data_IF_486161272801
#
_entry.id   IF_486161272801
#
_cell.length_a   1.000
_cell.length_b   1.000
_cell.length_c   1.000
_cell.angle_alpha   90.00
_cell.angle_beta   90.00
_cell.angle_gamma   90.00
#
_symmetry.space_group_name_H-M   'P 1'
#
loop_
_entity.id
_entity.type
_entity.pdbx_description
1 polymer ?
#
# COMPACT_ATOMS: atom_id res chain seq x y z
N UNK A 1 7.94 -21.44 -18.85
CA UNK A 1 7.44 -22.38 -20.03
C UNK A 1 5.88 -22.15 -20.42
N UNK A 2 6.17 -22.52 -21.67
CA UNK A 2 4.77 -22.02 -22.63
C UNK A 2 3.24 -22.79 -22.19
N UNK A 3 2.34 -21.87 -21.33
CA UNK A 3 1.31 -22.38 -20.93
C UNK A 3 0.78 -23.42 -22.13
N UNK A 4 0.86 -23.56 -23.26
CA UNK A 4 0.20 -24.42 -23.87
C UNK A 4 0.69 -26.07 -23.60
N UNK A 5 1.88 -26.06 -22.75
CA UNK A 5 2.73 -27.14 -22.69
C UNK A 5 2.51 -27.98 -21.19
N UNK A 6 1.63 -27.17 -20.85
CA UNK A 6 1.65 -27.59 -18.86
C UNK A 6 0.53 -28.68 -19.32
N UNK A 7 0.74 -30.14 -18.60
CA UNK A 7 -0.32 -30.79 -18.02
C UNK A 7 -1.52 -30.39 -16.60
N UNK A 8 -2.36 -31.24 -16.79
CA UNK A 8 -3.30 -30.97 -16.14
C UNK A 8 -2.71 -30.85 -15.25
N UNK A 9 -2.12 -32.26 -14.31
CA UNK A 9 -1.45 -32.11 -12.96
C UNK A 9 -0.51 -31.24 -12.98
N UNK A 10 0.38 -30.85 -13.63
CA UNK A 10 1.32 -29.36 -13.58
C UNK A 10 0.29 -28.46 -13.16
N UNK A 11 -0.91 -27.62 -13.60
CA UNK A 11 -1.74 -26.74 -13.54
C UNK A 11 -2.52 -27.20 -12.17
N UNK A 12 -2.90 -27.85 -11.88
CA UNK A 12 -3.11 -28.66 -10.38
C UNK A 12 -2.20 -28.41 -9.14
N UNK A 13 -1.03 -28.78 -9.30
CA UNK A 13 -0.49 -28.92 -8.28
C UNK A 13 -0.02 -27.37 -7.92
N UNK A 14 0.17 -25.93 -8.99
CA UNK A 14 0.08 -24.91 -8.88
C UNK A 14 -0.62 -24.35 -8.56
N UNK A 15 -2.26 -24.64 -8.87
CA UNK A 15 -3.71 -23.99 -7.89
C UNK A 15 -3.36 -24.87 -6.55
N UNK A 16 -3.26 -25.42 -6.27
CA UNK A 16 -3.23 -26.13 -4.99
C UNK A 16 -1.61 -25.35 -4.17
N UNK A 17 -0.51 -24.93 -4.67
CA UNK A 17 0.74 -24.35 -4.25
C UNK A 17 -0.29 -22.80 -3.29
N UNK A 18 -1.07 -22.34 -4.80
CA UNK A 18 -1.61 -20.85 -4.62
C UNK A 18 -2.87 -20.94 -3.79
N UNK A 19 -3.49 -22.01 -3.28
CA UNK A 19 -4.43 -22.25 -1.94
C UNK A 19 -4.00 -22.40 -0.83
N UNK A 20 -2.87 -23.18 -0.99
CA UNK A 20 -1.69 -23.07 0.28
C UNK A 20 -1.59 -21.96 1.07
N UNK A 21 -1.06 -20.83 0.15
CA UNK A 21 -0.96 -19.41 0.30
C UNK A 21 -2.02 -18.37 0.24
N UNK A 22 -3.08 -18.79 -0.29
CA UNK A 22 -4.26 -17.93 0.30
C UNK A 22 -4.58 -18.15 2.05
N UNK A 23 -5.09 -18.99 1.87
CA UNK A 23 -5.38 -20.03 3.51
C UNK A 23 -4.35 -19.37 4.55
N UNK A 24 -3.06 -19.36 4.15
CA UNK A 24 -2.20 -19.04 5.10
C UNK A 24 -1.77 -17.29 5.36
N UNK A 25 -2.49 -16.74 4.32
CA UNK A 25 -2.13 -14.96 4.10
C UNK A 25 -3.55 -14.46 4.83
N UNK A 26 -4.76 -15.28 4.69
CA UNK A 26 -6.00 -15.45 5.16
C UNK A 26 -5.78 -15.79 6.93
N UNK A 27 -4.71 -16.33 6.86
CA UNK A 27 -4.47 -17.22 8.98
C UNK A 27 -3.83 -15.86 9.30
N UNK A 28 -2.88 -15.38 8.69
CA UNK A 28 -2.22 -14.02 9.13
C UNK A 28 -3.32 -13.11 9.71
N UNK A 29 -4.11 -12.52 9.08
CA UNK A 29 -5.36 -11.90 8.64
C UNK A 29 -5.63 -11.83 10.18
N UNK A 30 -5.86 -12.81 10.90
CA UNK A 30 -6.62 -13.33 12.03
C UNK A 30 -5.60 -13.19 13.04
N UNK A 31 -4.57 -13.73 12.79
CA UNK A 31 -3.50 -13.53 13.74
C UNK A 31 -3.16 -12.17 13.97
N UNK A 32 -2.90 -10.81 13.32
CA UNK A 32 -2.62 -9.90 13.34
C UNK A 32 -4.41 -9.27 13.97
N UNK A 33 -4.78 -8.86 12.95
CA UNK A 33 -6.55 -8.49 13.51
C UNK A 33 -6.88 -8.89 15.14
N UNK A 34 -6.73 -10.02 15.69
CA UNK A 34 -6.73 -10.29 16.85
C UNK A 34 -5.33 -9.87 17.88
N UNK A 35 -4.20 -9.58 17.33
CA UNK A 35 -3.34 -9.30 18.30
C UNK A 35 -2.59 -10.70 18.70
N UNK A 36 -2.77 -11.52 18.01
CA UNK A 36 -2.10 -12.97 18.40
C UNK A 36 -0.29 -12.58 18.41
N UNK A 37 0.46 -11.97 17.51
CA UNK A 37 1.11 -11.84 17.06
C UNK A 37 1.94 -10.92 17.78
N UNK A 38 1.67 -10.14 18.20
CA UNK A 38 1.82 -8.86 19.23
C UNK A 38 2.19 -9.44 20.77
N UNK A 39 1.10 -10.56 21.01
CA UNK A 39 1.21 -11.12 22.33
C UNK A 39 2.14 -12.04 22.37
N UNK A 40 2.34 -12.74 21.50
CA UNK A 40 3.64 -13.45 21.22
C UNK A 40 4.75 -13.34 21.34
N UNK A 41 5.16 -12.31 21.01
CA UNK A 41 6.48 -11.05 20.67
C UNK A 41 6.74 -10.65 22.01
N UNK A 42 5.50 -9.90 22.43
CA UNK A 42 5.89 -9.04 23.68
C UNK A 42 6.01 -9.94 25.06
N UNK A 43 5.02 -10.98 24.93
CA UNK A 43 4.81 -11.59 26.28
C UNK A 43 5.46 -12.98 26.25
N UNK A 44 6.09 -13.50 25.85
CA UNK A 44 6.80 -14.75 24.92
C UNK A 44 5.64 -15.57 25.10
N UNK A 45 6.56 -17.12 24.76
CA UNK A 45 5.83 -18.41 24.09
C UNK A 45 4.34 -18.32 25.53
N UNK A 46 3.50 -18.85 24.89
CA UNK A 46 2.09 -19.09 25.03
C UNK A 46 1.85 -20.16 24.46
N UNK A 47 0.34 -21.50 25.83
CA UNK A 47 -0.29 -22.28 25.48
C UNK A 47 -1.63 -21.35 24.86
N UNK A 48 -2.34 -22.28 24.39
CA UNK A 48 -3.96 -21.84 24.13
C UNK A 48 -4.38 -21.31 24.66
N UNK A 49 -4.46 -21.61 26.26
CA UNK A 49 -5.45 -21.02 27.04
C UNK A 49 -4.36 -19.61 27.40
N UNK A 50 -3.48 -19.61 27.63
CA UNK A 50 -2.28 -18.61 27.79
C UNK A 50 -2.71 -17.27 26.49
N UNK A 51 -2.43 -17.66 25.61
CA UNK A 51 -2.59 -16.56 24.22
C UNK A 51 -4.09 -16.03 24.12
N UNK A 52 -4.96 -17.24 24.58
CA UNK A 52 -6.50 -16.60 24.20
C UNK A 52 -6.95 -15.70 25.61
N UNK A 53 -6.46 -15.49 26.91
CA UNK A 53 -6.49 -14.75 28.02
C UNK A 53 -5.67 -13.71 27.81
N UNK A 54 -4.63 -13.33 27.11
CA UNK A 54 -3.87 -12.25 26.72
C UNK A 54 -4.81 -11.37 25.60
N UNK A 55 -5.41 -11.77 25.07
CA UNK A 55 -5.85 -11.64 23.48
C UNK A 55 -7.48 -11.50 23.84
N UNK A 56 -8.06 -12.18 25.05
CA UNK A 56 -9.11 -11.88 24.87
C UNK A 56 -10.49 -12.79 24.11
N UNK A 57 -9.55 -13.65 23.60
CA UNK A 57 -10.36 -14.41 22.78
C UNK A 57 -10.48 -16.04 23.47
N UNK A 58 -11.42 -16.89 22.37
CA UNK A 58 -11.77 -18.58 22.88
C UNK A 58 -10.48 -19.38 22.50
N UNK A 59 -10.26 -20.01 23.78
CA UNK A 59 -8.95 -20.81 23.86
C UNK A 59 -9.48 -21.95 22.60
N UNK A 60 -10.63 -22.62 22.14
CA UNK A 60 -10.51 -23.52 20.84
C UNK A 60 -10.14 -22.77 19.88
N UNK A 61 -10.06 -21.64 19.31
CA UNK A 61 -9.66 -20.77 18.33
C UNK A 61 -8.14 -20.53 18.00
N UNK A 62 -7.50 -19.96 19.52
CA UNK A 62 -6.43 -20.00 19.82
C UNK A 62 -5.46 -20.84 19.18
N UNK A 63 -6.10 -22.50 20.00
CA UNK A 63 -5.46 -23.44 19.72
C UNK A 63 -5.20 -23.77 18.43
N UNK A 64 -6.34 -23.90 17.39
CA UNK A 64 -6.45 -24.34 15.69
C UNK A 64 -5.54 -23.37 15.00
N UNK A 65 -5.23 -22.52 15.46
CA UNK A 65 -4.47 -21.28 14.98
C UNK A 65 -3.24 -21.34 15.26
N UNK A 66 -2.66 -21.53 16.81
CA UNK A 66 -1.20 -21.80 16.72
C UNK A 66 -0.90 -22.92 16.29
N UNK A 67 -1.93 -24.25 16.33
CA UNK A 67 -1.13 -25.21 15.61
C UNK A 67 -1.24 -25.24 13.90
N UNK A 68 -2.10 -24.61 13.05
CA UNK A 68 -1.63 -24.27 11.65
C UNK A 68 -0.69 -23.28 11.50
N UNK A 69 -0.29 -22.27 12.31
CA UNK A 69 0.53 -21.55 12.73
C UNK A 69 2.16 -22.17 12.72
N UNK A 70 1.82 -23.42 13.84
CA UNK A 70 3.17 -24.18 14.02
C UNK A 70 3.62 -24.96 12.20
N UNK A 71 2.29 -25.79 11.88
CA UNK A 71 2.19 -26.35 10.85
C UNK A 71 2.92 -25.68 9.32
N UNK A 72 2.63 -24.32 8.99
CA UNK A 72 2.98 -23.87 8.30
C UNK A 72 4.44 -22.57 8.56
N UNK A 73 5.48 -23.48 9.71
CA UNK A 73 6.16 -22.91 10.05
C UNK A 73 6.54 -20.99 10.52
N UNK A 74 5.46 -20.80 10.50
CA UNK A 74 5.08 -19.74 11.38
C UNK A 74 5.39 -19.58 12.53
N UNK A 75 5.42 -20.57 13.65
CA UNK A 75 5.50 -20.38 15.09
C UNK A 75 6.61 -21.75 15.28
N UNK A 76 7.25 -21.82 16.39
CA UNK A 76 7.71 -22.91 17.04
C UNK A 76 7.11 -24.05 17.78
N UNK A 77 6.65 -25.16 18.35
CA UNK A 77 6.77 -25.36 19.48
C UNK A 77 7.85 -25.45 20.36
N UNK A 78 7.89 -24.81 21.39
CA UNK A 78 8.48 -24.67 22.37
C UNK A 78 8.93 -25.83 23.58
N UNK A 79 7.67 -26.33 24.02
CA UNK A 79 7.39 -27.64 24.84
C UNK A 79 6.03 -28.60 24.07
N UNK A 80 6.33 -29.90 24.21
CA UNK A 80 5.10 -30.22 23.87
C UNK A 80 4.52 -30.77 24.90
N UNK A 81 3.32 -31.24 25.11
CA UNK A 81 2.29 -31.52 26.36
C UNK A 81 0.83 -32.02 25.42
N UNK A 82 0.01 -32.20 26.28
CA UNK A 82 -1.71 -32.16 26.21
C UNK A 82 -1.82 -30.98 25.18
N UNK A 83 -2.96 -30.86 24.47
CA UNK A 83 -3.27 -30.03 23.61
C UNK A 83 -3.22 -28.38 24.63
N UNK A 84 -3.96 -28.59 25.74
CA UNK A 84 -3.72 -27.14 26.72
C UNK A 84 -2.57 -26.75 26.92
N UNK A 85 -1.59 -27.72 26.86
CA UNK A 85 -0.54 -27.39 27.81
C UNK A 85 0.70 -27.00 26.77
N UNK A 86 0.62 -27.28 25.53
CA UNK A 86 1.94 -26.96 24.57
C UNK A 86 1.81 -25.64 24.40
N UNK A 87 3.10 -25.68 24.35
CA UNK A 87 3.20 -23.46 24.00
C UNK A 87 4.19 -23.51 22.86
N UNK A 88 4.14 -22.69 21.96
CA UNK A 88 4.20 -21.86 21.26
C UNK A 88 5.32 -20.46 21.31
N UNK A 89 5.72 -20.30 20.37
CA UNK A 89 7.05 -19.22 20.50
C UNK A 89 6.78 -18.95 18.91
N UNK A 90 7.05 -17.31 18.74
CA UNK A 90 7.62 -16.64 17.77
C UNK A 90 8.50 -16.49 17.45
N UNK A 91 9.47 -17.13 16.32
CA UNK A 91 10.99 -17.00 16.46
C UNK A 91 10.84 -14.83 15.82
N UNK A 92 12.22 -14.61 15.76
CA UNK A 92 12.56 -13.32 15.90
C UNK A 92 12.05 -12.62 14.86
N UNK A 93 12.72 -13.71 13.25
CA UNK A 93 12.20 -13.39 12.39
C UNK A 93 10.86 -12.79 12.04
N UNK A 94 10.18 -14.33 11.98
CA UNK A 94 8.26 -14.09 11.80
C UNK A 94 8.08 -12.38 12.79
N UNK A 95 8.55 -12.51 14.31
CA UNK A 95 8.27 -11.53 14.73
C UNK A 95 8.58 -10.19 14.23
N UNK A 96 9.64 -9.77 13.66
CA UNK A 96 9.82 -8.76 12.39
C UNK A 96 8.66 -8.60 11.54
N UNK A 97 8.74 -9.75 10.52
CA UNK A 97 7.86 -9.81 9.07
C UNK A 97 6.38 -9.63 10.30
N UNK A 98 5.94 -9.44 10.69
CA UNK A 98 4.58 -9.94 11.38
C UNK A 98 4.52 -8.52 12.44
N UNK A 99 5.28 -7.91 13.09
CA UNK A 99 5.12 -7.32 14.06
C UNK A 99 5.86 -6.21 14.37
N UNK A 100 6.77 -6.03 13.13
CA UNK A 100 7.36 -4.35 13.43
C UNK A 100 7.17 -3.28 12.76
N UNK A 101 6.41 -2.39 12.54
CA UNK A 101 6.15 -1.59 11.99
C UNK A 101 7.07 -0.85 11.03
N UNK A 102 8.22 -1.09 11.51
CA UNK A 102 9.25 -0.03 11.67
C UNK A 102 10.32 -1.08 9.80
N UNK A 103 10.16 -2.51 10.00
CA UNK A 103 10.24 -3.10 8.96
C UNK A 103 10.42 -3.15 7.73
N UNK A 104 11.23 -2.93 6.95
CA UNK A 104 11.11 -2.89 5.25
C UNK A 104 10.99 -4.51 5.15
N UNK A 105 10.76 -5.64 5.99
CA UNK A 105 10.17 -6.88 5.60
C UNK A 105 8.55 -7.26 6.37
N UNK A 106 8.20 -5.87 7.02
CA UNK A 106 6.98 -5.75 7.15
C UNK A 106 5.83 -6.25 6.62
N UNK A 107 4.83 -7.18 6.53
CA UNK A 107 3.85 -7.98 5.55
C UNK A 107 2.42 -7.89 6.37
N UNK A 108 2.24 -8.53 7.83
CA UNK A 108 1.18 -8.44 8.04
C UNK A 108 0.04 -7.64 7.68
N UNK A 109 0.26 -6.34 7.37
CA UNK A 109 -0.84 -5.71 6.82
C UNK A 109 -1.16 -6.23 5.85
N UNK A 110 -0.56 -6.49 4.50
CA UNK A 110 -1.16 -7.42 3.62
C UNK A 110 -2.28 -8.67 3.74
N UNK A 111 -2.34 -8.99 4.93
CA UNK A 111 -3.37 -9.93 5.38
C UNK A 111 -4.64 -9.32 5.11
N UNK A 112 -4.88 -8.50 5.84
CA UNK A 112 -6.08 -7.16 5.92
C UNK A 112 -6.22 -6.72 4.59
N UNK A 113 -5.59 -6.14 3.85
CA UNK A 113 -6.17 -6.14 2.29
C UNK A 113 -6.57 -7.24 2.01
N UNK A 114 -6.35 -8.27 1.74
CA UNK A 114 -7.51 -9.57 1.46
C UNK A 114 -9.12 -9.82 2.56
N UNK A 115 -8.45 -9.19 3.37
CA UNK A 115 -9.49 -9.15 4.54
C UNK A 115 -10.69 -8.48 4.41
N UNK A 116 -10.16 -6.96 3.75
CA UNK A 116 -11.15 -6.13 3.16
C UNK A 116 -11.55 -6.71 1.76
N UNK A 117 -11.58 -7.03 0.82
CA UNK A 117 -11.51 -7.80 -0.41
C UNK A 117 -12.93 -8.86 0.10
N UNK A 118 -12.80 -10.08 0.91
CA UNK A 118 -13.71 -10.84 0.96
C UNK A 118 -15.24 -10.86 1.23
N UNK A 119 -15.62 -9.40 2.03
CA UNK A 119 -16.62 -9.15 2.25
C UNK A 119 -17.29 -8.59 0.53
N UNK A 120 -16.52 -7.86 -0.33
CA UNK A 120 -16.85 -6.92 -1.32
C UNK A 120 -17.01 -8.18 -2.34
N UNK A 121 -16.48 -9.04 -2.78
CA UNK A 121 -16.80 -10.57 -4.14
C UNK A 121 -17.94 -10.55 -4.09
N UNK A 122 -19.01 -10.41 -3.63
CA UNK A 122 -20.22 -10.85 -4.42
C UNK A 122 -20.56 -9.90 -4.91
N UNK A 123 -20.25 -8.10 -4.71
CA UNK A 123 -20.23 -7.06 -5.23
C UNK A 123 -19.13 -6.74 -6.76
N UNK A 124 -18.14 -7.54 -6.94
CA UNK A 124 -17.64 -7.45 -7.62
C UNK A 124 -17.70 -8.67 -8.72
N UNK A 125 -18.20 -9.50 -8.35
CA UNK A 125 -18.99 -10.58 -9.58
C UNK A 125 -20.25 -9.64 -9.96
N UNK A 126 -20.84 -8.98 -9.37
CA UNK A 126 -22.11 -7.89 -9.98
C UNK A 126 -21.34 -6.87 -10.95
N UNK A 127 -19.67 -6.02 -10.55
CA UNK A 127 -19.76 -5.20 -11.41
C UNK A 127 -19.26 -5.96 -12.50
N UNK A 128 -18.62 -7.10 -12.28
CA UNK A 128 -17.86 -7.84 -13.67
C UNK A 128 -18.63 -7.51 -14.70
N UNK A 129 -20.29 -8.06 -14.80
CA UNK A 129 -21.18 -8.60 -15.11
C UNK A 129 -21.90 -6.81 -15.91
N UNK A 130 -21.93 -6.05 -15.10
CA UNK A 130 -23.16 -4.75 -15.20
C UNK A 130 -22.18 -3.51 -15.88
N UNK A 131 -20.65 -3.38 -15.33
CA UNK A 131 -20.11 -2.00 -14.84
C UNK A 131 -20.48 -1.72 -13.75
N UNK A 132 -19.87 -0.92 -13.64
CA UNK A 132 -19.24 0.24 -12.35
C UNK A 132 -18.09 -0.37 -11.64
N UNK A 133 -18.18 0.26 -10.24
CA UNK A 133 -17.19 -0.23 -9.61
C UNK A 133 -17.22 -0.62 -7.99
N UNK A 134 -16.53 -1.26 -7.33
CA UNK A 134 -16.27 -1.42 -5.76
C UNK A 134 -15.21 -0.01 -5.21
N UNK A 135 -15.89 0.61 -4.37
CA UNK A 135 -15.02 2.11 -4.41
C UNK A 135 -13.77 1.79 -3.07
N UNK A 136 -13.34 2.53 -3.19
CA UNK A 136 -12.43 2.37 -1.70
C UNK A 136 -12.75 2.56 -0.28
N UNK A 137 -14.09 2.91 -0.42
CA UNK A 137 -14.82 3.22 1.08
C UNK A 137 -15.56 2.12 0.92
N UNK A 138 -15.73 1.14 0.66
CA UNK A 138 -16.71 -0.32 0.58
C UNK A 138 -15.61 -0.68 0.40
N UNK A 139 -14.08 -1.09 0.65
CA UNK A 139 -13.35 -1.76 1.27
C UNK A 139 -13.49 -1.35 2.33
N UNK A 140 -13.20 0.00 3.07
CA UNK A 140 -13.55 0.14 4.37
C UNK A 140 -12.00 0.14 5.11
N UNK A 141 -11.80 -0.16 6.20
CA UNK A 141 -10.46 0.49 7.56
C UNK A 141 -9.52 -0.76 6.99
N UNK A 142 -9.95 -2.23 6.95
CA UNK A 142 -8.61 -2.84 6.68
C UNK A 142 -8.51 -2.67 5.44
N UNK A 143 -8.68 -2.34 4.25
CA UNK A 143 -7.83 -1.55 3.24
C UNK A 143 -7.17 -0.47 3.74
N UNK A 144 -7.49 0.75 4.04
CA UNK A 144 -7.05 2.13 4.24
C UNK A 144 -5.80 1.43 5.30
N UNK A 145 -6.46 1.02 6.71
CA UNK A 145 -4.83 0.34 7.16
C UNK A 145 -3.32 -0.13 6.82
N UNK A 146 -4.46 -1.54 5.97
CA UNK A 146 -3.42 -2.55 5.30
C UNK A 146 -2.30 -1.56 3.90
N UNK A 147 -2.76 -0.36 3.56
CA UNK A 147 -2.04 0.52 2.56
C UNK A 147 -1.27 1.54 3.40
N UNK A 148 -1.72 2.19 4.54
CA UNK A 148 -0.90 3.03 4.85
C UNK A 148 0.27 2.16 5.57
N UNK A 149 -0.01 1.33 6.59
CA UNK A 149 0.89 0.67 7.59
C UNK A 149 2.23 -0.24 6.43
N UNK A 150 1.54 -1.06 5.61
CA UNK A 150 2.34 -1.70 4.52
C UNK A 150 3.59 -0.99 3.77
N UNK A 151 3.64 0.55 3.39
CA UNK A 151 4.00 1.42 2.96
C UNK A 151 5.10 2.33 3.92
N UNK A 152 4.49 2.33 5.03
CA UNK A 152 5.00 3.04 6.01
C UNK A 152 6.55 2.95 6.25
N UNK A 153 7.23 1.91 6.52
CA UNK A 153 8.41 1.71 6.46
C UNK A 153 9.21 1.73 5.49
N UNK A 154 8.78 1.77 4.34
CA UNK A 154 9.77 2.61 2.66
C UNK A 154 9.58 4.00 2.74
N UNK A 155 8.69 4.77 3.43
CA UNK A 155 8.78 5.98 3.87
C UNK A 155 9.56 6.68 4.29
N UNK A 156 9.31 6.11 5.98
CA UNK A 156 10.33 6.23 6.78
C UNK A 156 11.69 5.96 6.43
N UNK A 157 12.52 5.03 5.87
CA UNK A 157 13.45 4.58 5.96
C UNK A 157 14.34 5.14 4.63
N UNK A 158 13.02 5.47 3.96
CA UNK A 158 14.49 5.08 2.25
C UNK A 158 13.88 6.76 1.44
N UNK A 159 12.40 7.24 1.89
CA UNK A 159 12.20 8.03 0.76
C UNK A 159 12.98 9.22 1.11
N UNK A 160 13.50 9.88 1.78
CA UNK A 160 14.54 10.97 2.34
C UNK A 160 15.36 10.97 1.22
N UNK A 161 16.47 9.50 1.60
CA UNK A 161 17.48 9.47 1.27
C UNK A 161 17.59 9.32 -0.93
N UNK A 162 16.03 8.32 -0.94
CA UNK A 162 15.95 8.15 -2.38
C UNK A 162 15.79 10.13 -3.39
N UNK A 163 14.89 10.43 -3.00
CA UNK A 163 14.64 12.24 -2.82
C UNK A 163 16.17 13.05 -3.21
N UNK A 164 17.13 12.76 -2.30
CA UNK A 164 17.89 12.84 -2.28
C UNK A 164 19.19 12.69 -2.85
N UNK A 165 19.30 11.58 -3.64
CA UNK A 165 19.96 11.31 -4.98
C UNK A 165 19.17 11.82 -6.13
N UNK A 166 18.45 12.50 -6.32
CA UNK A 166 17.61 13.19 -7.45
C UNK A 166 17.68 14.94 -7.14
N UNK A 167 18.89 15.80 -7.70
CA UNK A 167 19.16 16.62 -7.44
C UNK A 167 17.66 17.37 -7.97
N UNK A 168 17.27 17.57 -8.61
CA UNK A 168 16.24 18.19 -9.52
C UNK A 168 15.10 17.92 -8.26
N UNK A 169 14.84 17.44 -7.54
CA UNK A 169 14.26 17.30 -6.37
C UNK A 169 14.46 17.58 -4.96
N UNK A 170 15.67 17.11 -4.92
CA UNK A 170 16.48 17.28 -3.54
C UNK A 170 16.59 19.22 -3.24
N UNK A 171 16.86 19.97 -4.55
CA UNK A 171 17.00 21.17 -4.12
C UNK A 171 16.07 21.99 -3.94
N UNK A 172 14.71 21.88 -4.40
CA UNK A 172 13.69 22.23 -4.15
C UNK A 172 13.21 22.11 -2.77
N UNK A 173 13.20 21.00 -2.40
CA UNK A 173 12.72 20.21 -1.99
C UNK A 173 13.71 20.97 0.03
N UNK A 174 14.74 21.38 0.13
CA UNK A 174 15.71 21.74 0.54
C UNK A 174 15.82 23.89 0.86
N UNK A 175 15.23 24.24 -0.48
CA UNK A 175 14.79 25.66 0.00
C UNK A 175 14.01 25.87 1.01
N UNK A 176 14.80 27.38 1.55
CA UNK A 176 13.66 28.05 2.69
C UNK A 176 12.42 27.56 2.61
N UNK A 177 11.04 27.69 3.19
CA UNK A 177 9.93 27.88 3.20
C UNK A 177 9.32 26.88 1.92
N UNK A 178 10.02 25.85 1.50
CA UNK A 178 9.48 24.94 0.22
C UNK A 178 7.79 24.83 0.63
N UNK A 179 7.07 25.24 -0.41
CA UNK A 179 5.77 24.12 0.11
C UNK A 179 5.40 23.29 -0.96
N UNK A 180 5.00 21.70 -0.34
CA UNK A 180 5.08 20.53 -1.24
C UNK A 180 3.66 20.19 -0.90
N UNK A 181 3.44 19.54 -2.30
CA UNK A 181 1.89 19.05 -1.82
C UNK A 181 1.67 17.43 -2.39
N UNK A 182 1.03 16.66 -1.64
CA UNK A 182 1.46 15.27 -1.70
C UNK A 182 -0.53 14.87 -1.93
N UNK A 183 -0.83 14.05 -3.25
CA UNK A 183 -2.02 14.05 -3.73
C UNK A 183 -2.05 12.56 -3.24
N UNK A 184 -3.64 12.18 -2.77
CA UNK A 184 -3.66 10.88 -2.66
C UNK A 184 -2.67 10.50 -1.30
N UNK A 185 -2.94 11.62 -0.41
CA UNK A 185 -2.29 11.25 0.61
C UNK A 185 -2.43 9.85 1.63
N UNK A 186 -3.75 8.99 1.46
CA UNK A 186 -4.34 8.14 2.09
C UNK A 186 -3.73 8.43 3.75
N UNK A 187 -3.58 7.37 4.45
CA UNK A 187 -2.97 7.67 5.98
C UNK A 187 -1.71 8.34 6.10
N UNK A 188 -1.20 9.70 5.28
CA UNK A 188 -0.08 10.48 5.58
C UNK A 188 1.22 10.15 5.82
N UNK A 189 1.58 8.62 5.59
CA UNK A 189 2.99 8.70 6.22
C UNK A 189 3.69 9.10 5.18
N UNK A 190 3.33 8.98 3.54
CA UNK A 190 4.47 9.56 2.71
C UNK A 190 4.36 11.43 3.29
N UNK A 191 3.43 12.03 3.49
CA UNK A 191 3.78 13.86 3.66
C UNK A 191 4.62 13.46 5.26
N UNK A 192 4.33 12.65 6.14
CA UNK A 192 5.14 12.67 7.75
C UNK A 192 6.62 12.20 7.31
N UNK A 193 6.76 11.71 6.17
CA UNK A 193 8.03 10.98 6.08
C UNK A 193 9.06 12.64 5.32
N UNK A 194 8.36 12.94 4.56
CA UNK A 194 8.84 14.11 3.56
C UNK A 194 9.10 15.14 4.54
N UNK A 195 8.19 15.63 5.87
CA UNK A 195 8.05 16.53 6.36
C UNK A 195 9.53 16.51 7.60
N UNK A 196 9.53 15.40 7.93
CA UNK A 196 10.80 14.83 8.75
C UNK A 196 12.36 14.84 7.76
N UNK A 197 12.12 14.26 6.51
CA UNK A 197 13.26 14.53 5.98
C UNK A 197 14.08 15.91 5.08
N UNK A 198 12.83 16.79 5.12
CA UNK A 198 13.21 18.13 4.90
C UNK A 198 12.37 19.13 5.93
N UNK A 199 13.69 19.61 7.03
CA UNK A 199 12.62 20.41 7.94
C UNK A 199 12.20 21.73 7.92
N UNK A 200 12.65 22.50 6.78
CA UNK A 200 12.28 24.13 5.98
C UNK A 200 11.15 23.64 5.62
N UNK A 201 10.73 22.57 4.56
CA UNK A 201 9.46 22.04 4.03
C UNK A 201 7.83 22.23 4.41
N UNK A 202 7.49 22.81 4.22
CA UNK A 202 5.49 22.60 4.58
C UNK A 202 4.95 21.38 3.78
N UNK A 203 4.18 20.71 4.10
CA UNK A 203 3.36 19.71 3.19
C UNK A 203 2.42 19.66 3.81
N UNK A 204 1.58 20.02 2.32
CA UNK A 204 -0.17 19.68 2.16
C UNK A 204 -0.57 18.38 1.66
N UNK A 205 -1.41 17.36 2.32
CA UNK A 205 -1.35 16.54 1.91
C UNK A 205 -3.24 16.62 1.01
N UNK A 206 -3.31 15.62 0.39
CA UNK A 206 -5.25 15.87 0.05
C UNK A 206 -5.77 14.73 -0.67
N UNK A 207 -6.40 13.79 0.20
CA UNK A 207 -7.30 12.90 -0.43
C UNK A 207 -8.85 13.23 -0.45
N UNK A 208 -9.59 12.58 -0.90
CA UNK A 208 -11.27 12.01 -1.20
C UNK A 208 -11.20 11.52 0.21
N UNK A 209 -10.85 10.99 0.70
CA UNK A 209 -11.39 9.88 1.53
C UNK A 209 -10.81 10.51 3.15
N UNK A 210 -12.32 10.95 3.54
CA UNK A 210 -12.44 11.80 5.18
C UNK A 210 -11.64 10.49 5.86
N UNK A 211 -12.13 9.30 6.25
CA UNK A 211 -11.36 8.44 6.98
C UNK A 211 -9.82 8.34 6.93
N UNK A 212 -9.43 8.13 5.69
CA UNK A 212 -7.85 8.60 5.32
C UNK A 212 -6.92 9.86 6.02
N UNK A 213 -7.74 10.77 5.66
CA UNK A 213 -7.61 12.17 6.09
C UNK A 213 -7.07 12.24 7.63
N UNK A 214 -8.61 11.83 8.38
CA UNK A 214 -8.76 11.81 9.60
C UNK A 214 -7.49 10.88 10.03
N UNK A 215 -7.53 9.66 9.72
CA UNK A 215 -5.75 8.99 9.62
C UNK A 215 -4.59 9.37 9.77
N UNK A 216 -5.01 9.93 8.59
CA UNK A 216 -3.26 10.92 8.63
C UNK A 216 -2.88 11.96 9.00
N UNK A 217 -4.37 12.79 9.80
CA UNK A 217 -4.06 13.85 10.77
C UNK A 217 -3.72 13.22 12.08
N UNK A 218 -4.63 11.88 12.49
CA UNK A 218 -3.90 11.56 13.93
C UNK A 218 -2.27 10.86 14.12
N UNK A 219 -2.04 10.34 12.15
CA UNK A 219 -0.88 9.90 12.70
C UNK A 219 0.54 11.14 12.25
N UNK A 220 0.07 12.54 11.98
CA UNK A 220 1.11 13.88 12.14
C UNK A 220 1.02 14.07 13.58
N UNK A 221 -0.24 13.95 14.31
CA UNK A 221 -0.47 14.34 15.62
C UNK A 221 0.78 13.68 16.50
N UNK A 222 0.87 12.35 16.52
CA UNK A 222 1.16 11.18 17.03
C UNK A 222 3.01 11.41 16.63
N UNK A 223 3.23 11.73 15.58
CA UNK A 223 4.92 11.67 15.28
C UNK A 223 5.19 13.56 15.09
N UNK A 224 4.21 14.15 16.04
CA UNK A 224 4.82 15.43 16.72
C UNK A 224 5.44 16.08 15.41
N UNK A 225 4.65 16.37 13.86
CA UNK A 225 4.88 17.10 12.86
C UNK A 225 3.63 17.85 12.37
N UNK A 226 2.36 18.16 13.09
CA UNK A 226 1.27 18.85 12.76
C UNK A 226 1.55 20.14 12.30
N UNK A 227 2.27 20.76 13.13
CA UNK A 227 3.36 21.99 12.94
C UNK A 227 3.63 22.60 11.38
N UNK A 228 4.02 21.42 10.52
CA UNK A 228 4.27 21.45 8.90
C UNK A 228 3.41 21.02 8.20
N UNK A 229 2.65 19.66 8.92
CA UNK A 229 1.85 18.98 7.93
C UNK A 229 0.72 19.12 8.45
N UNK A 230 0.12 19.42 6.68
CA UNK A 230 -1.96 19.49 7.11
C UNK A 230 -2.38 18.72 5.95
N UNK A 231 -3.45 17.66 6.54
CA UNK A 231 -4.08 16.84 5.82
C UNK A 231 -5.48 17.53 5.56
N UNK A 232 -6.13 17.88 4.14
CA UNK A 232 -7.66 17.91 3.35
C UNK A 232 -8.21 17.08 3.04
N UNK A 233 -9.93 16.96 3.20
CA UNK A 233 -10.69 16.02 2.37
C UNK A 233 -10.73 17.18 1.11
N UNK A 234 -10.14 16.70 -0.07
CA UNK A 234 -10.35 17.69 -1.29
C UNK A 234 -9.89 16.81 -2.16
N UNK A 235 -10.62 16.66 -3.40
CA UNK A 235 -10.35 16.46 -4.85
C UNK A 235 -9.47 17.17 -5.43
N UNK A 236 -8.34 16.39 -5.72
CA UNK A 236 -6.74 17.98 -6.25
C UNK A 236 -7.53 18.04 -7.73
N UNK A 237 -8.31 17.54 -8.32
CA UNK A 237 -8.60 18.05 -9.75
C UNK A 237 -9.80 20.10 -9.26
N UNK A 238 -9.21 20.12 -8.27
CA UNK A 238 -10.28 21.38 -7.52
C UNK A 238 -8.83 21.99 -6.61
N UNK A 239 -7.63 21.82 -7.18
CA UNK A 239 -6.25 22.85 -6.69
C UNK A 239 -6.27 24.53 -6.93
N UNK A 240 -5.73 25.52 -6.22
CA UNK A 240 -5.50 26.42 -6.54
C UNK A 240 -4.28 26.91 -7.28
N UNK A 241 -4.26 27.68 -8.07
CA UNK A 241 -2.61 27.84 -8.73
C UNK A 241 -1.62 28.49 -8.28
N UNK A 242 -0.93 28.00 -8.38
CA UNK A 242 0.37 28.71 -7.94
C UNK A 242 0.84 28.36 -6.59
N UNK A 243 0.52 27.27 -5.72
CA UNK A 243 0.57 27.43 -4.61
C UNK A 243 1.62 26.17 -3.95
N UNK A 244 2.18 25.68 -4.98
CA UNK A 244 3.29 24.67 -4.44
C UNK A 244 4.61 24.86 -5.35
N UNK A 245 5.71 24.30 -4.96
CA UNK A 245 6.83 23.97 -5.11
C UNK A 245 7.35 23.10 -6.04
N UNK A 246 6.59 22.06 -5.18
CA UNK A 246 7.02 20.33 -6.06
C UNK A 246 5.64 19.73 -5.44
N UNK A 247 5.59 18.83 -5.99
CA UNK A 247 3.91 17.65 -5.81
C UNK A 247 4.29 16.35 -6.37
N UNK A 248 3.75 15.62 -4.96
CA UNK A 248 3.84 14.17 -5.04
C UNK A 248 2.84 13.48 -4.80
N UNK A 249 2.80 12.30 -5.82
CA UNK A 249 1.49 11.43 -6.19
C UNK A 249 2.07 9.71 -5.73
N UNK A 250 2.31 9.17 -4.66
CA UNK A 250 2.53 7.60 -4.41
C UNK A 250 1.69 6.91 -4.22
N UNK A 251 1.74 5.91 -5.77
CA UNK A 251 0.55 4.70 -5.55
C UNK A 251 -1.19 5.27 -5.34
N UNK A 252 -1.31 6.49 -6.38
CA UNK A 252 -2.43 6.66 -6.52
C UNK A 252 -2.99 7.42 -8.02
N UNK A 253 -2.00 7.30 -8.61
CA UNK A 253 -2.55 8.09 -10.11
C UNK A 253 -3.35 7.25 -11.04
N UNK A 254 -2.92 5.64 -10.78
CA UNK A 254 -3.76 4.56 -11.14
C UNK A 254 -4.99 4.10 -10.63
N UNK A 255 -5.31 4.65 -9.75
CA UNK A 255 -6.59 4.22 -9.05
C UNK A 255 -7.76 5.76 -9.52
N UNK A 256 -7.35 6.98 -10.19
CA UNK A 256 -7.92 7.84 -10.32
C UNK A 256 -8.60 7.65 -11.33
N UNK A 257 -10.15 8.21 -11.58
CA UNK A 257 -11.33 7.89 -12.45
C UNK A 257 -10.70 9.06 -14.17
N UNK A 258 -10.33 9.74 -13.50
CA UNK A 258 -9.79 11.10 -13.95
C UNK A 258 -8.30 11.52 -14.09
N UNK A 259 -7.34 10.72 -14.04
CA UNK A 259 -5.84 11.31 -13.96
C UNK A 259 -5.61 12.64 -14.74
N UNK A 260 -6.16 12.65 -16.31
CA UNK A 260 -5.53 14.00 -16.86
C UNK A 260 -6.28 15.27 -16.27
N UNK A 261 -7.22 14.93 -15.61
CA UNK A 261 -7.68 16.62 -14.49
C UNK A 261 -7.18 16.44 -13.20
N UNK A 262 -6.95 15.45 -13.08
CA UNK A 262 -6.23 15.78 -11.71
C UNK A 262 -4.44 16.71 -11.95
N UNK A 263 -4.22 15.66 -12.50
CA UNK A 263 -2.58 16.17 -13.33
C UNK A 263 -2.53 17.27 -13.83
N UNK A 264 -3.52 17.71 -14.67
CA UNK A 264 -3.93 19.43 -15.14
C UNK A 264 -4.25 20.26 -13.70
N UNK A 265 -4.78 19.54 -12.99
CA UNK A 265 -4.85 20.95 -11.83
C UNK A 265 -3.55 20.69 -11.15
N UNK A 266 -2.90 19.76 -11.00
CA UNK A 266 -1.33 19.71 -10.08
C UNK A 266 -0.71 20.71 -10.78
N UNK A 267 -0.72 20.11 -11.97
CA UNK A 267 0.38 21.12 -12.58
C UNK A 267 0.03 22.48 -12.89
N UNK A 268 -1.01 23.03 -13.05
CA UNK A 268 -1.48 24.44 -12.62
C UNK A 268 -0.91 25.31 -10.84
N UNK A 269 -1.37 24.20 -10.25
CA UNK A 269 -1.32 24.13 -8.86
C UNK A 269 0.44 24.60 -8.92
N UNK A 270 1.49 23.84 -9.83
CA UNK A 270 3.18 23.81 -9.30
C UNK A 270 3.38 25.56 -9.71
N UNK A 271 4.28 26.42 -9.23
CA UNK A 271 4.79 27.25 -9.07
C UNK A 271 5.99 26.99 -10.43
N UNK A 272 6.19 28.06 -11.08
CA UNK A 272 7.19 28.25 -12.85
C UNK A 272 8.30 27.87 -11.93
N UNK A 273 8.41 26.24 -12.61
CA UNK A 273 9.73 25.61 -12.47
C UNK A 273 9.65 24.51 -11.93
N UNK A 274 8.12 24.44 -11.31
CA UNK A 274 8.20 23.13 -10.16
C UNK A 274 7.45 21.85 -11.21
N UNK A 275 7.90 20.66 -10.06
CA UNK A 275 7.80 19.23 -10.69
C UNK A 275 6.36 18.43 -10.04
N UNK A 276 6.16 17.48 -11.11
CA UNK A 276 5.50 16.56 -10.07
C UNK A 276 6.04 15.33 -10.22
N UNK A 277 6.14 14.74 -8.84
CA UNK A 277 6.98 13.75 -8.65
C UNK A 277 6.12 12.25 -8.72
N UNK A 278 5.96 11.58 -9.57
CA UNK A 278 4.73 10.45 -9.04
C UNK A 278 5.99 9.30 -9.21
N UNK A 279 5.23 7.92 -8.08
CA UNK A 279 5.56 7.40 -7.70
C UNK A 279 4.86 5.80 -7.88
N UNK A 280 4.93 4.71 -9.10
CA UNK A 280 3.90 4.16 -8.92
C UNK A 280 4.95 2.35 -9.25
N UNK A 281 3.74 1.17 -9.28
CA UNK A 281 4.54 -0.05 -9.13
C UNK A 281 5.27 -0.12 -10.68
N UNK A 282 6.16 -0.99 -10.33
CA UNK A 282 7.45 -0.96 -11.47
C UNK A 282 7.47 -2.26 -12.34
N UNK A 283 6.38 -2.09 -12.77
CA UNK A 283 5.21 -2.91 -13.64
C UNK A 283 6.18 -3.13 -14.77
N UNK A 284 6.02 -3.93 -16.25
CA UNK A 284 6.70 -4.07 -17.09
C UNK A 284 6.79 -3.18 -18.48
N UNK A 285 7.25 -2.71 -19.32
CA UNK A 285 6.70 -0.95 -19.92
C UNK A 285 5.46 -1.52 -21.16
N UNK A 286 5.66 -3.22 -21.27
CA UNK A 286 4.25 -3.93 -22.21
C UNK A 286 3.97 -4.74 -21.60
N UNK A 287 2.23 -5.46 -22.10
CA UNK A 287 2.04 -6.81 -21.49
C UNK A 287 3.30 -7.85 -22.27
N UNK A 288 3.27 -9.34 -21.72
CA UNK A 288 3.88 -10.27 -21.87
C UNK A 288 3.59 -11.25 -21.57
N UNK A 289 2.59 -12.22 -22.04
CA UNK A 289 2.06 -13.20 -21.19
C UNK A 289 2.95 -14.01 -19.99
N UNK A 290 3.94 -14.32 -19.64
CA UNK A 290 4.72 -14.51 -18.90
C UNK A 290 5.38 -13.48 -18.33
N UNK A 291 4.57 -12.72 -17.54
CA UNK A 291 4.62 -11.71 -16.70
C UNK A 291 5.49 -12.07 -15.40
N UNK A 292 6.38 -11.46 -14.79
CA UNK A 292 6.97 -12.42 -13.82
C UNK A 292 6.42 -12.18 -12.12
N UNK A 293 7.03 -11.94 -10.96
CA UNK A 293 6.21 -12.20 -9.89
C UNK A 293 5.21 -10.60 -9.30
N UNK A 294 5.98 -10.06 -9.96
CA UNK A 294 5.52 -8.53 -9.45
C UNK A 294 4.31 -8.07 -10.44
N UNK A 295 4.24 -8.11 -11.68
CA UNK A 295 3.45 -8.21 -12.61
C UNK A 295 1.96 -9.43 -12.48
N UNK A 296 2.46 -10.42 -11.72
CA UNK A 296 1.35 -11.24 -11.25
C UNK A 296 0.32 -10.82 -10.36
N UNK A 297 1.35 -10.02 -9.12
CA UNK A 297 1.09 -9.15 -7.75
C UNK A 297 -0.29 -8.64 -8.49
N UNK A 298 0.04 -7.66 -9.47
CA UNK A 298 -0.08 -6.11 -9.25
C UNK A 298 -1.44 -6.45 -10.25
N UNK A 299 -1.42 -7.67 -11.09
CA UNK A 299 -2.54 -7.83 -12.01
C UNK A 299 -3.63 -8.57 -10.87
N UNK A 300 -3.35 -9.21 -9.89
CA UNK A 300 -4.14 -9.38 -8.63
C UNK A 300 -4.70 -8.29 -7.84
N UNK A 301 -4.08 -6.87 -7.52
CA UNK A 301 -4.23 -6.01 -6.89
C UNK A 301 -5.03 -4.85 -7.73
N UNK A 302 -5.20 -4.86 -9.36
CA UNK A 302 -5.79 -4.68 -10.07
C UNK A 302 -7.40 -5.35 -10.29
N UNK A 303 -6.94 -6.56 -9.99
CA UNK A 303 -9.05 -7.22 -10.17
C UNK A 303 -9.77 -6.94 -9.01
N UNK A 304 -8.76 -6.64 -7.91
CA UNK A 304 -10.04 -6.95 -6.62
C UNK A 304 -9.94 -5.24 -5.96
N UNK A 305 -9.32 -4.32 -6.43
CA UNK A 305 -8.86 -3.39 -5.50
C UNK A 305 -8.87 -2.44 -6.41
N UNK A 306 -7.86 -2.00 -7.24
CA UNK A 306 -7.92 -0.53 -7.97
C UNK A 306 -8.33 -0.44 -9.15
N UNK A 307 -8.36 -1.63 -10.09
CA UNK A 307 -9.56 -1.57 -11.58
C UNK A 307 -11.20 -0.91 -10.80
N UNK A 308 -11.16 -1.81 -10.05
CA UNK A 308 -12.62 -1.55 -9.63
C UNK A 308 -12.81 0.02 -9.17
N UNK A 309 -11.75 0.08 -7.87
CA UNK A 309 -12.33 1.29 -7.09
C UNK A 309 -12.34 2.77 -8.07
N UNK A 310 -11.09 2.51 -9.41
CA UNK A 310 -11.13 3.71 -10.36
C UNK A 310 -12.39 3.80 -11.12
N UNK A 311 -13.35 2.32 -11.40
CA UNK A 311 -14.43 2.75 -12.27
C UNK A 311 -15.70 2.32 -11.41
N UNK A 312 -15.45 2.95 -10.43
CA UNK A 312 -16.61 2.92 -8.95
C UNK A 312 -17.23 4.70 -9.19
N UNK A 313 -16.63 5.48 -9.78
CA UNK A 313 -17.01 7.00 -10.37
C UNK A 313 -17.13 6.82 -11.83
N UNK A 314 -17.96 7.86 -12.72
CA UNK A 314 -18.11 7.79 -13.86
C UNK A 314 -18.47 9.45 -14.21
N UNK A 315 -17.27 9.81 -14.92
CA UNK A 315 -16.91 9.18 -15.89
C UNK A 315 -15.40 8.41 -15.57
N UNK A 316 -15.11 7.62 -16.31
CA UNK A 316 -13.83 6.95 -15.35
C UNK A 316 -13.22 6.54 -16.53
N UNK A 317 -11.58 6.42 -16.43
CA UNK A 317 -10.81 5.65 -17.50
C UNK A 317 -10.61 4.40 -17.46
N UNK A 318 -10.35 4.17 -15.67
CA UNK A 318 -10.05 2.82 -15.61
C UNK A 318 -8.83 2.01 -16.00
N UNK A 319 -8.09 2.59 -15.16
CA UNK A 319 -6.53 2.65 -15.34
C UNK A 319 -6.15 1.29 -14.48
N UNK A 320 -6.43 1.20 -13.60
CA UNK A 320 -5.68 0.27 -12.88
C UNK A 320 -4.44 -0.37 -12.28
N UNK A 321 -4.24 -1.05 -11.48
CA UNK A 321 -2.50 -1.26 -10.56
C UNK A 321 -1.96 -1.34 -11.30
N UNK A 322 -1.62 -1.64 -13.09
CA UNK A 322 -0.97 -2.05 -14.19
C UNK A 322 -1.08 -0.98 -14.65
N UNK A 323 -0.60 0.01 -14.04
CA UNK A 323 -0.66 1.51 -15.44
C UNK A 323 1.40 1.28 -15.88
N UNK A 324 1.15 1.47 -17.17
CA UNK A 324 2.61 1.52 -17.68
C UNK A 324 2.95 2.30 -18.20
N UNK A 325 4.44 3.00 -18.08
CA UNK A 325 4.82 4.18 -18.00
C UNK A 325 4.58 4.89 -19.03
N UNK A 326 4.30 4.22 -20.51
CA UNK A 326 3.71 5.24 -21.49
C UNK A 326 1.97 5.25 -21.53
N UNK A 327 1.65 5.08 -20.56
CA UNK A 327 0.43 5.31 -20.22
C UNK A 327 0.25 6.50 -18.94
N UNK A 328 1.32 6.94 -18.33
CA UNK A 328 1.22 7.89 -17.54
C UNK A 328 1.89 8.81 -17.98
N UNK A 329 2.91 8.54 -19.04
CA UNK A 329 3.41 10.04 -19.88
C UNK A 329 2.49 10.25 -20.62
N UNK A 330 1.14 9.45 -21.38
CA UNK A 330 0.63 9.65 -22.14
C UNK A 330 -0.71 11.05 -21.43
N UNK A 331 -0.95 10.67 -19.84
CA UNK A 331 -1.98 11.68 -19.24
C UNK A 331 -0.59 12.61 -18.73
N UNK A 332 0.18 12.44 -18.15
CA UNK A 332 0.72 14.16 -18.11
C UNK A 332 0.94 14.80 -19.65
N UNK A 333 1.17 14.39 -20.52
CA UNK A 333 1.39 15.13 -21.57
C UNK A 333 -0.28 15.60 -22.47
N UNK A 334 -0.54 14.75 -21.74
CA UNK A 334 -2.52 15.36 -22.08
C UNK A 334 -2.74 16.15 -20.95
N UNK A 335 -2.03 16.36 -19.61
CA UNK A 335 -2.75 17.34 -18.98
C UNK A 335 -1.50 18.55 -18.99
N UNK A 336 -0.58 18.86 -19.81
CA UNK A 336 -0.02 19.83 -19.96
C UNK A 336 1.67 20.47 -19.64
N UNK A 337 1.80 18.71 -19.33
CA UNK A 337 3.16 18.45 -19.12
C UNK A 337 4.60 18.16 -20.03
N UNK A 338 5.48 18.87 -20.07
CA UNK A 338 6.32 19.00 -21.65
C UNK A 338 7.19 17.94 -21.13
N UNK A 339 7.96 17.33 -19.78
CA UNK A 339 8.57 16.88 -20.19
C UNK A 339 8.16 15.51 -19.15
N UNK A 340 8.45 13.83 -19.60
CA UNK A 340 8.46 12.68 -18.73
C UNK A 340 9.85 11.96 -18.94
N UNK A 341 10.11 11.89 -17.17
CA UNK A 341 11.74 11.26 -17.13
C UNK A 341 11.58 10.43 -15.64
N UNK A 342 12.22 9.05 -16.06
CA UNK A 342 12.46 7.96 -15.45
C UNK A 342 13.12 8.05 -14.34
N UNK A 343 13.11 8.44 -12.70
CA UNK A 343 13.93 8.78 -12.03
C UNK A 343 14.90 7.72 -11.77
N UNK A 344 16.46 8.15 -11.38
CA UNK A 344 17.49 6.74 -11.35
C UNK A 344 17.03 6.52 -9.57
N UNK A 345 15.91 6.09 -9.35
CA UNK A 345 15.83 5.86 -7.89
C UNK A 345 15.41 4.14 -7.87
N UNK A 346 16.81 3.56 -7.64
CA UNK A 346 16.47 1.95 -8.10
C UNK A 346 15.79 1.05 -6.49
N UNK A 347 16.73 1.31 -5.64
CA UNK A 347 16.85 0.89 -4.06
C UNK A 347 15.19 1.10 -3.17
N UNK A 348 14.11 0.68 -4.12
CA UNK A 348 12.58 1.27 -3.36
C UNK A 348 11.77 0.48 -3.20
N UNK A 349 11.97 -1.05 -3.13
CA UNK A 349 11.28 -2.23 -3.18
C UNK A 349 11.03 -2.31 -4.88
N UNK A 350 9.32 -2.34 -4.92
CA UNK A 350 9.08 -2.95 -6.42
C UNK A 350 8.15 -1.41 -6.96
N UNK A 351 8.78 -0.14 -6.86
CA UNK A 351 8.53 0.73 -6.78
C UNK A 351 8.94 1.56 -8.17
N UNK A 352 8.92 2.48 -8.96
CA UNK A 352 9.50 2.99 -10.52
C UNK A 352 9.35 4.78 -9.77
N UNK A 353 10.23 6.10 -9.85
CA UNK A 353 9.88 6.77 -9.82
C UNK A 353 9.64 7.78 -11.11
N UNK A 354 8.66 8.61 -11.22
CA UNK A 354 8.88 9.69 -12.51
C UNK A 354 8.89 11.09 -12.12
N UNK A 355 9.27 11.88 -12.98
CA UNK A 355 9.07 13.20 -12.81
C UNK A 355 8.45 14.02 -14.21
N UNK A 356 7.71 14.80 -13.93
CA UNK A 356 6.73 15.18 -15.14
C UNK A 356 6.68 16.98 -14.34
N UNK A 357 7.63 17.13 -15.36
CA UNK A 357 7.32 19.13 -15.44
C UNK A 357 6.89 19.78 -17.07
#
# INVERSE_FOLDING_TARGET
>A
MNASQQTSDEVAERLFASLLGTVEIMSVYLGDRLGWYRALASDGPASAPELARRSDTQVRYAREWLEQQAVSGLLVVESDGAPDERRFAIPASTAEVMTDPTSLAFLAPMGRMFGAVGPVLPRLLEVYRTGGGVSWDDLGDDARESQADANRPWYDQRLGSALASVPAAHDVLTAPGCRVLDVGCGGGWSSIALARAYPSATVLGVDIDQPSVDMATAHAQQEGVSDRVRFLRKDAASLPEETVDIAFAFECVHDMPRPVEVLHAVRRALAPGGSLVVMDEAVADVFAPDGDELERLMYGFSLFVCLPDGLSSTPSVGTGTVMRPSTLQSYGEAAGFDTFEVLPIEDFGFWRFYRLS
#
